data_IF_618995630117
#
_entry.id   IF_618995630117
#
_cell.length_a   1.000
_cell.length_b   1.000
_cell.length_c   1.000
_cell.angle_alpha   90.00
_cell.angle_beta   90.00
_cell.angle_gamma   90.00
#
_symmetry.space_group_name_H-M   'P 1'
#
loop_
_entity.id
_entity.type
_entity.pdbx_description
1 polymer ?
#
# COMPACT_ATOMS: atom_id res chain seq x y z
N UNK A 1 -105.02 -4.61 -70.06
CA UNK A 1 -104.10 -3.49 -69.92
C UNK A 1 -103.07 -3.92 -68.99
N UNK A 2 -101.68 -3.75 -69.72
CA UNK A 2 -100.92 -4.35 -69.15
C UNK A 2 -100.19 -5.40 -68.36
N UNK A 3 -99.46 -6.48 -69.51
CA UNK A 3 -98.88 -7.78 -68.80
C UNK A 3 -97.03 -6.43 -68.11
N UNK A 4 -96.76 -6.86 -67.40
CA UNK A 4 -95.26 -6.18 -67.23
C UNK A 4 -94.57 -7.01 -66.70
N UNK A 5 -93.77 -7.68 -67.98
CA UNK A 5 -92.47 -8.88 -67.87
C UNK A 5 -90.97 -7.67 -67.23
N UNK A 6 -90.67 -8.66 -65.83
CA UNK A 6 -89.83 -7.67 -64.75
C UNK A 6 -88.63 -8.56 -65.64
N UNK A 7 -87.45 -8.11 -66.25
CA UNK A 7 -86.52 -8.76 -66.72
C UNK A 7 -85.21 -8.56 -65.65
N UNK A 8 -85.00 -8.84 -64.23
CA UNK A 8 -84.00 -8.70 -63.73
C UNK A 8 -82.91 -9.03 -64.29
N UNK A 9 -82.09 -7.64 -64.07
CA UNK A 9 -80.58 -7.31 -64.50
C UNK A 9 -79.65 -8.07 -63.80
N UNK A 10 -79.57 -9.24 -64.25
CA UNK A 10 -78.33 -9.96 -63.69
C UNK A 10 -76.77 -9.58 -63.90
N UNK A 11 -76.81 -8.59 -64.76
CA UNK A 11 -75.49 -8.13 -64.37
C UNK A 11 -74.85 -7.24 -63.68
N UNK A 12 -75.63 -6.87 -63.09
CA UNK A 12 -75.27 -5.53 -62.05
C UNK A 12 -74.75 -5.84 -60.42
N UNK A 13 -75.15 -7.34 -60.35
CA UNK A 13 -74.38 -8.32 -59.49
C UNK A 13 -73.10 -9.04 -59.49
N UNK A 14 -72.59 -8.46 -60.76
CA UNK A 14 -71.52 -9.10 -60.52
C UNK A 14 -69.81 -8.11 -60.59
N UNK A 15 -70.29 -6.86 -60.50
CA UNK A 15 -69.44 -5.94 -60.77
C UNK A 15 -69.24 -5.43 -59.56
N UNK A 16 -70.08 -5.50 -58.42
CA UNK A 16 -70.11 -4.84 -57.12
C UNK A 16 -68.61 -6.00 -55.90
N UNK A 17 -68.54 -7.04 -56.79
CA UNK A 17 -67.50 -7.66 -55.36
C UNK A 17 -66.31 -8.08 -56.29
N UNK A 18 -66.01 -7.38 -57.37
CA UNK A 18 -64.71 -7.41 -57.67
C UNK A 18 -64.09 -6.25 -57.51
N UNK A 19 -64.79 -4.86 -57.00
CA UNK A 19 -64.15 -3.39 -56.84
C UNK A 19 -63.33 -3.75 -55.35
N UNK A 20 -64.83 -4.35 -54.19
CA UNK A 20 -64.11 -4.78 -53.14
C UNK A 20 -63.41 -5.44 -52.43
N UNK A 21 -63.23 -6.48 -53.37
CA UNK A 21 -62.00 -7.44 -53.40
C UNK A 21 -60.65 -6.53 -53.71
N UNK A 22 -60.53 -6.51 -54.39
CA UNK A 22 -59.48 -5.27 -54.89
C UNK A 22 -58.75 -4.19 -54.01
N UNK A 23 -59.69 -3.46 -53.35
CA UNK A 23 -59.19 -2.85 -52.60
C UNK A 23 -58.82 -3.73 -50.76
N UNK A 24 -59.87 -4.66 -50.87
CA UNK A 24 -59.12 -5.66 -49.39
C UNK A 24 -57.09 -5.92 -49.78
N UNK A 25 -57.65 -6.11 -51.06
CA UNK A 25 -55.65 -7.09 -51.07
C UNK A 25 -54.77 -5.67 -51.06
N UNK A 26 -55.59 -4.61 -51.76
CA UNK A 26 -54.29 -3.38 -51.29
C UNK A 26 -54.25 -3.10 -50.02
N UNK A 27 -55.28 -2.62 -49.49
CA UNK A 27 -55.04 -2.36 -47.75
C UNK A 27 -54.36 -3.96 -47.38
N UNK A 28 -54.15 -4.73 -47.73
CA UNK A 28 -53.27 -6.46 -46.82
C UNK A 28 -52.12 -6.09 -46.81
N UNK A 29 -51.99 -5.77 -48.78
CA UNK A 29 -50.14 -5.61 -48.92
C UNK A 29 -49.41 -3.81 -48.33
N UNK A 30 -50.62 -3.02 -48.14
CA UNK A 30 -49.63 -1.85 -47.77
C UNK A 30 -49.85 -2.36 -45.59
N UNK A 31 -50.75 -3.20 -45.07
CA UNK A 31 -49.96 -3.60 -43.78
C UNK A 31 -49.21 -4.54 -44.01
N UNK A 32 -49.13 -5.31 -44.97
CA UNK A 32 -47.71 -6.40 -44.96
C UNK A 32 -46.47 -5.33 -45.00
N UNK A 33 -46.73 -4.26 -45.83
CA UNK A 33 -45.39 -3.23 -46.07
C UNK A 33 -45.27 -2.67 -44.97
N UNK A 34 -45.92 -2.03 -44.41
CA UNK A 34 -46.42 -1.74 -42.92
C UNK A 34 -45.38 -2.33 -41.79
N UNK A 35 -45.46 -3.73 -41.49
CA UNK A 35 -45.58 -4.56 -40.96
C UNK A 35 -43.79 -4.82 -41.28
N UNK A 36 -43.50 -5.48 -42.44
CA UNK A 36 -41.91 -5.55 -42.65
C UNK A 36 -41.02 -4.18 -43.07
N UNK A 37 -41.70 -3.14 -42.75
CA UNK A 37 -41.02 -1.79 -42.49
C UNK A 37 -40.75 -1.97 -41.24
N UNK A 38 -41.73 -1.92 -40.32
CA UNK A 38 -41.03 -1.80 -38.69
C UNK A 38 -40.31 -3.09 -38.30
N UNK A 39 -40.57 -4.48 -39.20
CA UNK A 39 -39.64 -5.31 -38.75
C UNK A 39 -38.15 -4.98 -39.01
N UNK A 40 -37.82 -4.85 -39.95
CA UNK A 40 -36.51 -3.83 -40.89
C UNK A 40 -35.62 -2.70 -39.61
N UNK A 41 -37.02 -1.94 -39.39
CA UNK A 41 -36.58 -1.10 -38.36
C UNK A 41 -35.84 -1.58 -36.98
N UNK A 42 -36.87 -2.54 -36.70
CA UNK A 42 -36.45 -3.20 -35.07
C UNK A 42 -35.72 -3.71 -35.32
N UNK A 43 -34.77 -4.51 -36.44
CA UNK A 43 -34.03 -5.44 -36.88
C UNK A 43 -33.06 -4.74 -36.87
N UNK A 44 -32.81 -3.27 -37.53
CA UNK A 44 -31.62 -2.29 -37.69
C UNK A 44 -31.63 -1.64 -36.49
N UNK A 45 -32.27 -1.50 -35.44
CA UNK A 45 -32.41 -0.70 -34.36
C UNK A 45 -31.35 -2.43 -33.12
N UNK A 46 -32.00 -3.30 -32.87
CA UNK A 46 -31.22 -4.64 -32.21
C UNK A 46 -29.99 -4.52 -32.75
N UNK A 47 -29.61 -4.48 -34.10
CA UNK A 47 -27.96 -4.81 -35.04
C UNK A 47 -27.32 -3.65 -34.44
N UNK A 48 -27.94 -2.05 -34.44
CA UNK A 48 -26.84 -0.67 -34.08
C UNK A 48 -26.71 -0.86 -33.13
N UNK A 49 -27.70 -1.11 -31.88
CA UNK A 49 -27.47 -1.27 -30.44
C UNK A 49 -26.28 -2.47 -30.12
N UNK A 50 -25.98 -3.14 -31.03
CA UNK A 50 -25.29 -4.37 -30.81
C UNK A 50 -25.67 -5.00 -29.54
N UNK A 51 -26.73 -5.15 -29.57
CA UNK A 51 -27.77 -6.11 -28.39
C UNK A 51 -27.30 -7.48 -28.56
N UNK A 52 -26.69 -8.10 -29.75
CA UNK A 52 -26.64 -9.60 -30.25
C UNK A 52 -24.78 -9.80 -30.31
N UNK A 53 -24.01 -8.41 -30.36
CA UNK A 53 -22.71 -8.93 -30.92
C UNK A 53 -21.91 -8.26 -29.32
N UNK A 54 -22.16 -7.57 -28.21
CA UNK A 54 -21.71 -7.28 -26.97
C UNK A 54 -22.05 -8.42 -26.28
N UNK A 55 -23.40 -9.15 -25.66
CA UNK A 55 -23.36 -10.46 -24.82
C UNK A 55 -22.89 -11.64 -25.30
N UNK A 56 -22.24 -11.91 -26.66
CA UNK A 56 -21.54 -12.91 -26.50
C UNK A 56 -20.94 -13.81 -24.93
N UNK A 57 -20.95 -13.00 -24.71
CA UNK A 57 -19.99 -13.04 -23.52
C UNK A 57 -20.43 -12.97 -21.82
N UNK A 58 -22.43 -13.08 -22.18
CA UNK A 58 -22.51 -12.63 -20.61
C UNK A 58 -23.87 -13.68 -20.99
N UNK A 59 -23.66 -14.68 -19.90
CA UNK A 59 -24.64 -15.41 -19.59
C UNK A 59 -25.77 -15.29 -18.04
N UNK A 60 -27.17 -15.65 -18.18
CA UNK A 60 -27.19 -15.41 -17.00
C UNK A 60 -27.90 -16.71 -16.00
N UNK A 61 -27.29 -16.96 -15.03
CA UNK A 61 -27.60 -17.96 -14.80
C UNK A 61 -28.93 -18.03 -13.40
N UNK A 62 -29.98 -18.24 -14.07
CA UNK A 62 -30.96 -18.09 -12.87
C UNK A 62 -31.05 -18.69 -12.28
N UNK A 63 -30.26 -20.04 -11.82
CA UNK A 63 -30.63 -20.57 -10.10
C UNK A 63 -29.70 -19.94 -9.70
N UNK A 64 -28.72 -19.38 -9.76
CA UNK A 64 -28.25 -18.61 -9.08
C UNK A 64 -27.98 -17.02 -8.69
N UNK A 65 -28.68 -16.68 -9.39
CA UNK A 65 -29.15 -14.58 -9.92
C UNK A 65 -28.29 -14.22 -9.90
N UNK A 66 -27.47 -14.67 -10.99
CA UNK A 66 -25.98 -14.38 -10.78
C UNK A 66 -25.48 -14.41 -12.35
N UNK A 67 -24.50 -12.86 -12.53
CA UNK A 67 -24.27 -12.64 -14.18
C UNK A 67 -22.77 -13.51 -14.52
N UNK A 68 -23.09 -13.97 -15.35
CA UNK A 68 -21.40 -15.43 -15.51
C UNK A 68 -21.19 -13.90 -16.68
N UNK A 69 -20.06 -14.03 -16.72
CA UNK A 69 -18.86 -12.75 -17.97
C UNK A 69 -17.69 -13.92 -18.54
N UNK A 70 -17.65 -13.82 -19.87
CA UNK A 70 -16.47 -15.13 -20.59
C UNK A 70 -15.93 -13.94 -21.20
N UNK A 71 -14.29 -14.68 -20.94
CA UNK A 71 -13.20 -13.45 -21.82
C UNK A 71 -13.13 -12.30 -20.91
N UNK A 72 -12.40 -11.11 -22.10
CA UNK A 72 -12.32 -9.83 -21.88
C UNK A 72 -13.37 -9.53 -22.01
N UNK A 73 -13.74 -8.09 -21.11
CA UNK A 73 -15.25 -7.76 -21.20
C UNK A 73 -15.10 -6.12 -20.77
N UNK A 74 -14.94 -5.12 -21.56
CA UNK A 74 -14.62 -3.82 -21.02
C UNK A 74 -16.03 -2.87 -20.90
N UNK A 75 -15.89 -2.45 -19.54
CA UNK A 75 -16.90 -1.75 -18.96
C UNK A 75 -16.35 -0.45 -17.75
N UNK A 76 -16.93 0.50 -18.81
CA UNK A 76 -16.75 1.85 -17.73
C UNK A 76 -16.80 1.73 -16.65
N UNK A 77 -18.07 1.71 -16.01
CA UNK A 77 -18.56 1.32 -15.01
C UNK A 77 -19.92 0.11 -14.67
N UNK A 78 -19.02 -0.71 -13.68
CA UNK A 78 -19.79 -1.53 -13.38
C UNK A 78 -20.33 -1.00 -11.53
N UNK A 79 -21.73 -0.82 -11.90
CA UNK A 79 -22.43 -1.27 -10.28
C UNK A 79 -23.09 -2.61 -9.80
N UNK A 80 -22.75 -3.13 -8.88
CA UNK A 80 -23.34 -4.25 -8.10
C UNK A 80 -24.01 -3.96 -6.63
N UNK A 81 -25.06 -4.40 -6.77
CA UNK A 81 -25.64 -3.82 -5.60
C UNK A 81 -25.36 -4.85 -4.05
N UNK A 82 -24.84 -6.27 -4.26
CA UNK A 82 -23.79 -6.95 -3.57
C UNK A 82 -22.75 -7.04 -3.23
N UNK A 83 -22.17 -5.85 -3.99
CA UNK A 83 -20.51 -5.73 -3.85
C UNK A 83 -19.74 -7.16 -3.91
N UNK A 84 -20.21 -8.36 -4.31
CA UNK A 84 -19.45 -9.06 -4.40
C UNK A 84 -19.33 -9.86 -6.00
N UNK A 85 -17.64 -9.73 -6.05
CA UNK A 85 -16.99 -9.62 -7.70
C UNK A 85 -16.11 -11.03 -7.05
N UNK A 86 -16.54 -12.28 -7.74
CA UNK A 86 -15.84 -13.50 -7.82
C UNK A 86 -15.71 -13.92 -8.72
N UNK A 87 -14.39 -15.01 -8.86
CA UNK A 87 -13.88 -15.98 -10.07
C UNK A 87 -14.13 -16.95 -9.95
N UNK A 88 -13.96 -17.65 -11.30
CA UNK A 88 -14.14 -18.85 -11.17
C UNK A 88 -12.95 -19.40 -10.42
N UNK A 89 -13.52 -21.33 -10.28
CA UNK A 89 -12.17 -22.13 -9.26
C UNK A 89 -11.32 -22.28 -10.27
N UNK A 90 -10.45 -21.64 -9.56
CA UNK A 90 -8.60 -22.15 -9.57
C UNK A 90 -8.34 -20.89 -11.12
N UNK A 91 -9.55 -20.11 -11.27
CA UNK A 91 -8.98 -18.65 -12.06
C UNK A 91 -8.64 -17.89 -11.81
N UNK A 92 -7.83 -16.37 -11.68
CA UNK A 92 -8.01 -15.16 -11.12
C UNK A 92 -9.08 -14.13 -11.47
N UNK A 93 -9.74 -13.35 -10.55
CA UNK A 93 -10.47 -12.41 -11.15
C UNK A 93 -9.57 -11.19 -11.72
N UNK A 94 -9.21 -10.64 -13.09
CA UNK A 94 -8.29 -9.83 -13.33
C UNK A 94 -9.07 -8.47 -13.24
N UNK A 95 -8.83 -7.47 -12.85
CA UNK A 95 -9.30 -6.47 -13.35
C UNK A 95 -8.41 -5.37 -13.79
N UNK A 96 -8.27 -4.67 -15.30
CA UNK A 96 -7.32 -3.94 -15.47
C UNK A 96 -7.58 -2.60 -16.38
N UNK A 97 -7.37 -1.61 -15.99
CA UNK A 97 -7.35 -0.24 -16.50
C UNK A 97 -6.50 0.00 -17.87
N UNK A 98 -7.13 -0.35 -19.09
CA UNK A 98 -6.23 0.46 -20.31
C UNK A 98 -6.29 1.87 -19.67
N UNK A 99 -4.67 2.52 -20.04
CA UNK A 99 -4.55 3.98 -19.47
C UNK A 99 -5.31 4.59 -18.47
N UNK A 100 -6.43 3.89 -17.52
CA UNK A 100 -6.77 4.52 -16.79
C UNK A 100 -6.69 3.72 -15.49
N UNK A 101 -7.01 4.36 -14.08
CA UNK A 101 -7.03 4.12 -12.76
C UNK A 101 -8.37 2.82 -12.78
N UNK A 102 -8.08 2.01 -11.99
CA UNK A 102 -9.23 1.29 -11.20
C UNK A 102 -9.53 1.28 -9.89
N UNK A 103 -10.86 1.80 -9.42
CA UNK A 103 -11.67 2.55 -8.43
C UNK A 103 -12.32 1.72 -8.35
N UNK A 104 -12.51 1.13 -7.06
CA UNK A 104 -14.07 0.34 -6.08
C UNK A 104 -14.63 1.19 -5.34
N UNK A 105 -15.53 1.72 -5.23
CA UNK A 105 -16.31 2.11 -4.79
C UNK A 105 -17.13 1.74 -3.74
N UNK A 106 -17.52 2.24 -2.78
CA UNK A 106 -18.65 1.56 -1.91
C UNK A 106 -19.91 2.77 -1.74
N UNK A 107 -20.99 2.63 -2.10
CA UNK A 107 -22.19 3.08 -1.85
C UNK A 107 -22.65 3.22 -0.53
N UNK A 108 -22.85 3.97 0.30
CA UNK A 108 -22.94 3.92 1.74
C UNK A 108 -24.57 4.09 1.93
N UNK A 109 -25.50 3.24 2.79
CA UNK A 109 -26.67 3.89 2.77
C UNK A 109 -27.82 5.24 2.62
N UNK A 110 -26.77 6.01 2.64
CA UNK A 110 -27.41 7.36 2.51
C UNK A 110 -27.24 7.69 0.83
N UNK A 111 -26.47 6.91 -0.01
CA UNK A 111 -25.82 7.15 -1.29
C UNK A 111 -24.88 8.05 -1.35
N UNK A 112 -23.86 7.53 -0.54
CA UNK A 112 -22.83 8.41 -0.46
C UNK A 112 -21.76 7.33 -0.93
N UNK A 113 -21.00 7.94 -2.26
CA UNK A 113 -20.09 6.91 -2.93
C UNK A 113 -18.77 7.17 -1.72
N UNK A 114 -18.51 5.88 -1.37
CA UNK A 114 -16.66 6.36 -0.80
C UNK A 114 -15.84 5.49 -1.58
N UNK A 115 -14.62 5.89 -1.99
CA UNK A 115 -13.55 5.44 -2.62
C UNK A 115 -12.72 4.63 -1.34
N UNK A 116 -12.97 3.20 -1.82
CA UNK A 116 -12.22 1.90 -0.86
C UNK A 116 -10.87 1.66 -1.34
N UNK A 117 -10.85 1.56 -2.47
CA UNK A 117 -9.78 0.59 -3.16
C UNK A 117 -9.66 1.71 -4.65
N UNK A 118 -8.45 1.75 -4.73
CA UNK A 118 -8.03 2.60 -6.15
C UNK A 118 -6.88 2.16 -6.42
N UNK A 119 -6.55 1.88 -7.52
CA UNK A 119 -5.36 0.83 -8.21
C UNK A 119 -5.00 1.91 -9.20
N UNK A 120 -4.07 2.87 -8.90
CA UNK A 120 -3.23 3.49 -9.72
C UNK A 120 -1.52 2.90 -10.07
N UNK A 121 -1.50 3.87 -11.35
CA UNK A 121 0.06 3.50 -11.84
C UNK A 121 1.11 4.01 -10.74
N UNK A 122 0.94 4.61 -9.86
CA UNK A 122 1.89 5.34 -8.94
C UNK A 122 1.78 4.33 -7.57
N UNK A 123 0.34 3.33 -7.35
CA UNK A 123 0.30 2.75 -6.27
C UNK A 123 -1.15 2.29 -6.12
N UNK A 124 -0.87 1.11 -4.90
CA UNK A 124 -2.46 0.63 -4.85
C UNK A 124 -2.56 1.15 -3.49
N UNK A 125 -3.79 1.85 -3.23
CA UNK A 125 -4.82 2.78 -2.30
C UNK A 125 -5.59 1.91 -1.79
N UNK A 126 -5.49 1.48 -0.52
CA UNK A 126 -6.99 1.15 0.17
C UNK A 126 -7.63 2.16 1.21
N UNK A 127 -8.20 2.45 1.92
CA UNK A 127 -9.26 3.47 2.51
C UNK A 127 -9.99 3.24 3.08
N UNK A 128 -10.49 3.27 4.38
CA UNK A 128 -11.24 2.61 5.52
C UNK A 128 -11.82 1.77 5.54
N UNK A 129 -10.52 1.13 5.47
CA UNK A 129 -11.27 -1.20 5.41
C UNK A 129 -10.94 -1.17 7.14
N UNK A 130 -11.78 -2.27 7.53
CA UNK A 130 -11.71 -2.34 8.65
C UNK A 130 -11.12 -3.98 8.84
N UNK A 131 -11.16 -4.35 7.89
CA UNK A 131 -10.63 -6.36 8.15
C UNK A 131 -9.99 -6.23 6.61
N UNK A 132 -8.56 -6.20 5.95
CA UNK A 132 -8.50 -6.61 4.96
C UNK A 132 -7.29 -7.79 5.10
N UNK A 133 -7.67 -9.30 4.47
CA UNK A 133 -6.87 -10.60 4.64
C UNK A 133 -6.19 -10.72 3.33
N UNK A 134 -4.87 -11.21 3.04
CA UNK A 134 -4.29 -11.70 2.00
C UNK A 134 -3.95 -13.09 2.26
N UNK A 135 -4.96 -13.77 1.48
CA UNK A 135 -4.29 -15.10 1.19
C UNK A 135 -3.57 -15.66 0.10
N UNK A 136 -3.00 -16.81 0.65
CA UNK A 136 -2.29 -17.49 -0.63
C UNK A 136 -2.53 -18.44 -1.20
N UNK A 137 -3.24 -18.39 -2.55
CA UNK A 137 -4.29 -19.06 -2.88
C UNK A 137 -3.66 -20.60 -3.43
N UNK A 138 -2.52 -21.50 -3.30
CA UNK A 138 -2.84 -22.68 -3.64
C UNK A 138 -2.92 -23.33 -1.75
N UNK A 139 -2.18 -22.72 -0.65
CA UNK A 139 -2.43 -23.04 0.57
C UNK A 139 -3.75 -22.94 1.51
N UNK A 140 -4.20 -21.97 0.49
CA UNK A 140 -5.18 -21.30 1.46
C UNK A 140 -4.96 -20.20 2.67
N UNK A 141 -3.65 -20.31 3.20
CA UNK A 141 -2.80 -19.90 4.32
C UNK A 141 -3.23 -18.21 4.24
N UNK A 142 -2.96 -17.55 5.56
CA UNK A 142 -3.65 -16.24 5.24
C UNK A 142 -1.85 -15.70 5.33
N UNK A 143 -1.46 -14.64 4.78
CA UNK A 143 -0.37 -13.98 4.41
C UNK A 143 -0.11 -12.71 5.21
N UNK A 144 -1.18 -11.94 4.96
CA UNK A 144 -1.16 -10.91 5.72
C UNK A 144 -2.87 -10.54 6.14
N UNK A 145 -3.01 -9.78 7.49
CA UNK A 145 -4.23 -9.57 7.80
C UNK A 145 -4.01 -8.24 8.69
N UNK A 146 -4.98 -7.35 8.33
CA UNK A 146 -4.62 -6.51 9.37
C UNK A 146 -5.31 -6.23 10.54
N UNK A 147 -5.98 -7.41 11.17
CA UNK A 147 -6.07 -7.94 12.45
C UNK A 147 -4.90 -8.04 12.83
N UNK A 148 -4.12 -8.73 12.46
CA UNK A 148 -2.42 -9.36 13.00
C UNK A 148 -1.49 -8.83 11.90
N UNK A 149 -1.02 -7.53 11.89
CA UNK A 149 -0.14 -6.64 11.11
C UNK A 149 1.53 -7.05 11.14
N UNK A 150 1.86 -8.80 11.63
CA UNK A 150 2.65 -9.34 11.48
C UNK A 150 3.03 -9.91 9.89
N UNK A 151 4.02 -9.10 9.51
CA UNK A 151 4.58 -9.12 7.79
C UNK A 151 5.64 -9.68 7.91
N UNK A 152 5.53 -11.08 7.36
CA UNK A 152 7.29 -12.13 7.38
C UNK A 152 7.50 -11.51 5.95
N UNK A 153 8.58 -10.78 5.77
CA UNK A 153 8.73 -10.13 4.32
C UNK A 153 9.59 -11.59 3.87
N UNK A 154 9.60 -12.03 2.68
CA UNK A 154 9.93 -13.22 2.55
C UNK A 154 11.54 -12.49 1.59
N UNK A 155 11.91 -11.52 0.96
CA UNK A 155 13.00 -11.34 0.47
C UNK A 155 13.66 -10.18 0.76
N UNK A 156 13.13 -9.55 2.54
CA UNK A 156 13.84 -8.23 2.75
C UNK A 156 13.04 -7.62 2.26
N UNK A 157 13.38 -5.74 2.89
CA UNK A 157 12.84 -4.72 2.03
C UNK A 157 14.61 -4.06 2.23
N UNK A 158 14.31 -3.30 0.95
CA UNK A 158 14.81 -1.92 0.51
C UNK A 158 15.32 -0.66 1.52
N UNK A 159 13.57 -0.22 1.84
CA UNK A 159 13.68 0.43 2.70
C UNK A 159 12.36 0.70 3.78
N UNK A 160 12.75 0.32 5.48
CA UNK A 160 11.66 -0.05 6.27
C UNK A 160 11.06 1.07 7.06
N UNK A 161 10.07 1.62 7.15
CA UNK A 161 9.79 2.65 7.79
C UNK A 161 8.48 2.09 8.98
N UNK A 162 8.76 2.09 9.64
CA UNK A 162 8.37 1.32 11.21
C UNK A 162 8.28 1.95 12.57
N UNK A 163 7.50 1.71 13.56
CA UNK A 163 7.53 2.21 14.71
C UNK A 163 8.54 1.32 15.73
N UNK A 164 8.29 -0.48 15.28
CA UNK A 164 8.43 -1.53 15.93
C UNK A 164 9.04 -2.42 14.84
N UNK A 165 10.13 -3.32 15.15
CA UNK A 165 10.70 -3.97 14.57
C UNK A 165 11.12 -5.19 15.57
N UNK A 166 11.12 -6.31 15.50
CA UNK A 166 10.79 -7.79 16.25
C UNK A 166 11.57 -8.47 15.34
N UNK A 167 13.14 -8.81 15.31
CA UNK A 167 13.41 -9.65 14.51
C UNK A 167 14.84 -10.25 15.02
N UNK A 168 15.16 -11.85 14.94
CA UNK A 168 16.80 -12.07 15.24
C UNK A 168 17.93 -11.59 14.52
N UNK A 169 17.94 -10.76 13.47
CA UNK A 169 18.77 -9.93 12.79
C UNK A 169 18.63 -9.08 11.57
N UNK A 170 19.13 -8.23 11.88
CA UNK A 170 18.93 -6.59 11.15
C UNK A 170 20.28 -6.44 10.26
N UNK A 171 20.62 -6.82 9.03
CA UNK A 171 21.97 -6.89 8.07
C UNK A 171 21.20 -6.30 6.89
N UNK A 172 22.17 -5.37 6.07
CA UNK A 172 22.31 -5.02 4.64
C UNK A 172 23.33 -6.34 4.16
N UNK A 173 23.00 -6.29 2.48
CA UNK A 173 24.01 -6.45 1.54
C UNK A 173 25.21 -6.44 2.07
N UNK A 174 26.45 -6.95 1.61
CA UNK A 174 27.90 -7.11 2.11
C UNK A 174 28.48 -5.80 1.56
N UNK A 175 27.72 -5.39 -0.02
CA UNK A 175 28.39 -4.04 -0.62
C UNK A 175 27.56 -2.80 0.13
N UNK A 176 26.45 -3.11 1.01
CA UNK A 176 25.35 -1.91 1.30
C UNK A 176 25.50 -1.34 2.35
N UNK A 177 25.64 0.17 2.91
CA UNK A 177 25.46 0.67 4.46
C UNK A 177 24.09 0.29 4.52
N UNK A 178 23.81 -0.06 6.31
CA UNK A 178 22.77 0.02 6.57
C UNK A 178 22.80 1.19 7.55
N UNK A 179 21.59 1.81 7.20
CA UNK A 179 20.54 3.24 8.25
C UNK A 179 19.65 3.08 8.77
N UNK A 180 19.94 3.40 9.93
CA UNK A 180 18.93 3.27 11.09
C UNK A 180 19.11 4.85 11.39
N UNK A 181 18.09 5.79 10.99
CA UNK A 181 17.35 6.57 11.42
C UNK A 181 15.74 6.63 11.95
N UNK A 182 16.17 8.00 12.90
CA UNK A 182 14.71 7.96 13.41
C UNK A 182 14.66 9.70 14.15
N UNK A 183 13.56 10.00 14.47
CA UNK A 183 13.64 11.43 14.59
C UNK A 183 13.58 11.77 15.65
N UNK A 184 13.23 11.06 16.57
CA UNK A 184 13.18 11.31 18.31
C UNK A 184 14.13 10.25 18.72
N UNK A 185 13.80 8.74 19.30
CA UNK A 185 14.17 7.84 19.94
C UNK A 185 14.67 6.85 19.44
N UNK A 186 15.96 5.66 19.20
CA UNK A 186 16.05 4.98 18.66
C UNK A 186 16.31 3.81 20.19
N UNK A 187 15.84 3.09 20.15
CA UNK A 187 16.13 1.96 21.32
C UNK A 187 16.22 0.37 20.72
N UNK A 188 17.25 0.05 21.03
CA UNK A 188 17.46 -1.40 20.86
C UNK A 188 17.50 -2.28 22.18
N UNK A 189 16.95 -3.63 21.85
CA UNK A 189 16.68 -3.93 23.01
C UNK A 189 16.43 -5.40 22.71
N UNK A 190 17.84 -6.45 23.30
CA UNK A 190 17.89 -7.68 22.88
C UNK A 190 17.70 -8.77 24.61
N UNK A 191 17.15 -10.14 24.65
CA UNK A 191 16.57 -10.62 25.41
C UNK A 191 18.17 -11.20 25.87
N UNK A 192 18.98 -11.20 25.03
CA UNK A 192 20.59 -12.04 25.61
C UNK A 192 21.07 -11.32 24.85
N UNK A 193 21.15 -9.40 24.69
CA UNK A 193 22.17 -8.71 24.68
C UNK A 193 21.64 -8.37 23.37
N UNK A 194 22.85 -7.67 22.44
CA UNK A 194 22.87 -6.88 21.38
C UNK A 194 23.81 -7.26 20.90
N UNK A 195 24.67 -7.60 19.89
CA UNK A 195 25.45 -7.75 19.13
C UNK A 195 26.07 -6.92 17.53
N UNK A 196 26.84 -5.73 17.90
CA UNK A 196 26.29 -5.10 16.21
C UNK A 196 28.15 -5.57 15.95
N UNK A 197 27.72 -5.70 14.93
CA UNK A 197 29.19 -5.79 14.03
C UNK A 197 29.36 -4.94 12.68
N UNK A 198 30.18 -4.28 12.03
CA UNK A 198 29.93 -3.54 10.77
C UNK A 198 31.92 -3.51 10.79
N UNK A 199 32.29 -3.50 9.40
CA UNK A 199 33.68 -2.76 8.86
C UNK A 199 34.03 -1.86 9.51
N UNK A 200 32.62 -0.62 9.39
CA UNK A 200 32.83 1.09 10.11
C UNK A 200 31.06 1.15 10.70
N UNK A 201 30.95 1.73 11.98
CA UNK A 201 29.90 1.96 12.82
C UNK A 201 30.40 3.42 13.03
N UNK A 202 29.03 4.56 12.64
CA UNK A 202 28.84 5.82 12.81
C UNK A 202 27.94 5.67 13.44
N UNK A 203 27.87 6.48 14.99
CA UNK A 203 26.61 6.74 15.48
C UNK A 203 26.84 8.35 15.79
N UNK A 204 25.41 9.03 15.39
CA UNK A 204 25.47 10.45 15.70
C UNK A 204 24.25 10.58 15.89
N UNK A 205 24.19 11.64 17.15
CA UNK A 205 22.89 12.04 17.79
C UNK A 205 22.92 13.45 17.90
N UNK A 206 21.90 14.05 17.72
CA UNK A 206 21.88 15.79 18.65
C UNK A 206 22.17 16.29 19.30
N UNK A 207 22.37 15.49 20.63
CA UNK A 207 22.65 15.10 22.15
C UNK A 207 23.32 14.32 22.46
N UNK A 208 23.02 13.33 23.72
CA UNK A 208 23.78 12.18 23.90
C UNK A 208 23.42 10.80 23.33
N UNK A 209 24.89 10.10 23.62
CA UNK A 209 24.56 8.68 23.17
C UNK A 209 25.12 8.19 24.40
N UNK A 210 23.75 7.38 25.22
CA UNK A 210 23.86 6.57 26.03
C UNK A 210 23.97 5.05 26.14
N UNK A 211 24.96 4.34 26.47
CA UNK A 211 25.14 3.03 26.37
C UNK A 211 25.05 2.49 27.95
N UNK A 212 23.75 1.86 28.13
CA UNK A 212 23.66 1.30 28.99
C UNK A 212 23.94 -0.12 29.08
N UNK A 213 24.48 -1.17 30.39
CA UNK A 213 23.79 -2.64 30.55
C UNK A 213 23.58 -2.63 31.87
N UNK A 214 22.14 -3.19 32.00
CA UNK A 214 21.85 -3.76 33.13
C UNK A 214 22.03 -4.05 34.54
N UNK A 215 22.31 -6.20 33.36
CA UNK A 215 23.27 -6.91 33.80
C UNK A 215 24.38 -7.44 32.88
N UNK A 216 25.64 -6.62 32.94
CA UNK A 216 26.32 -7.22 32.55
C UNK A 216 27.87 -5.86 31.87
N UNK A 217 28.62 -6.09 30.92
CA UNK A 217 29.49 -5.39 30.42
C UNK A 217 28.77 -5.01 29.16
N UNK A 218 29.43 -3.62 29.16
CA UNK A 218 29.57 -2.51 27.77
C UNK A 218 31.01 -2.74 27.52
N UNK A 219 31.25 -3.37 26.04
CA UNK A 219 33.10 -3.51 25.76
C UNK A 219 32.78 -2.95 24.49
N UNK A 220 33.81 -2.04 23.93
CA UNK A 220 34.19 -1.30 22.79
C UNK A 220 35.37 -1.88 22.75
N UNK A 221 35.44 -2.87 21.71
CA UNK A 221 36.53 -3.58 20.86
C UNK A 221 37.26 -2.93 19.41
N UNK A 222 37.93 -2.56 19.07
CA UNK A 222 38.44 -2.24 17.83
C UNK A 222 39.66 -2.59 17.26
N UNK A 223 39.89 -3.06 15.91
CA UNK A 223 40.72 -4.32 15.42
C UNK A 223 42.23 -2.92 15.91
N UNK A 224 41.99 -2.10 15.69
CA UNK A 224 43.63 -1.37 15.67
C UNK A 224 43.30 -0.54 17.40
N UNK A 225 42.40 -1.10 17.98
CA UNK A 225 42.01 -0.06 19.11
C UNK A 225 40.68 0.61 19.49
N UNK A 226 40.32 1.30 20.30
CA UNK A 226 39.63 2.51 20.40
C UNK A 226 40.13 3.83 20.76
N UNK A 227 39.81 4.93 20.04
CA UNK A 227 40.53 6.27 20.16
C UNK A 227 39.43 6.94 20.76
N UNK A 228 39.67 8.14 21.37
CA UNK A 228 38.73 8.86 21.91
C UNK A 228 39.50 10.60 21.23
N UNK A 229 38.76 11.06 20.84
CA UNK A 229 39.24 12.51 20.54
C UNK A 229 39.47 13.03 21.70
N UNK A 230 40.50 13.41 22.09
CA UNK A 230 41.50 14.17 23.24
C UNK A 230 41.45 15.71 23.27
N UNK A 231 40.74 16.07 22.20
CA UNK A 231 40.58 17.87 21.96
C UNK A 231 39.21 17.84 22.51
N UNK A 232 38.04 17.54 22.29
CA UNK A 232 36.67 17.58 22.80
C UNK A 232 36.82 16.89 24.42
N UNK A 233 37.74 16.63 24.70
CA UNK A 233 37.68 16.22 26.20
C UNK A 233 37.79 17.29 27.12
N UNK A 234 36.87 17.55 28.29
CA UNK A 234 37.05 18.47 29.30
C UNK A 234 38.04 18.96 29.65
N UNK A 235 39.22 19.76 30.01
CA UNK A 235 39.78 19.90 30.82
C UNK A 235 39.94 20.85 31.82
N UNK A 236 40.35 19.95 33.32
CA UNK A 236 40.09 20.09 34.95
C UNK A 236 41.55 20.67 35.34
N UNK A 237 41.35 22.18 36.09
CA UNK A 237 42.16 22.44 36.56
C UNK A 237 42.69 21.95 38.18
N UNK A 238 43.72 21.46 38.04
CA UNK A 238 44.23 20.77 39.31
C UNK A 238 44.34 21.78 40.43
N UNK A 239 44.18 21.16 41.60
CA UNK A 239 44.26 22.28 42.98
C UNK A 239 45.34 22.81 42.73
N UNK A 240 46.33 22.37 42.71
CA UNK A 240 47.72 23.08 42.94
C UNK A 240 48.17 23.84 42.02
N UNK A 241 47.30 24.78 41.18
CA UNK A 241 47.27 25.58 40.38
C UNK A 241 48.13 25.77 39.24
N UNK A 242 47.90 24.70 38.16
CA UNK A 242 48.32 24.79 36.64
C UNK A 242 48.36 25.80 36.37
N UNK A 243 48.87 27.02 35.94
CA UNK A 243 48.16 28.30 34.90
C UNK A 243 48.31 27.80 33.86
N UNK A 244 47.02 27.71 33.12
CA UNK A 244 46.43 27.37 31.77
C UNK A 244 47.20 28.28 30.50
N UNK A 245 48.09 27.59 30.41
CA UNK A 245 49.11 27.91 29.13
C UNK A 245 50.29 26.70 29.04
N UNK A 246 50.97 26.21 30.20
CA UNK A 246 52.15 25.87 30.66
C UNK A 246 52.15 24.30 30.15
N UNK A 247 51.49 23.71 30.37
CA UNK A 247 51.69 22.26 30.74
C UNK A 247 51.49 21.85 29.08
N UNK A 248 52.54 20.90 28.67
CA UNK A 248 52.18 20.19 27.61
C UNK A 248 51.80 18.50 27.65
N UNK A 249 51.68 18.30 28.74
CA UNK A 249 51.48 16.90 29.66
C UNK A 249 50.13 16.82 30.27
N UNK A 250 48.96 15.74 29.50
CA UNK A 250 48.43 15.63 30.19
C UNK A 250 47.63 14.13 30.82
N UNK A 251 47.23 14.07 32.00
CA UNK A 251 46.51 12.92 32.69
C UNK A 251 44.92 13.02 31.94
N UNK A 252 44.67 11.68 31.79
CA UNK A 252 43.21 11.07 31.49
C UNK A 252 42.99 10.41 32.52
N UNK A 253 41.49 10.69 33.19
CA UNK A 253 40.84 10.37 34.73
C UNK A 253 39.46 10.13 34.27
N UNK A 254 38.75 9.13 35.05
CA UNK A 254 37.98 8.65 35.04
C UNK A 254 37.45 8.64 35.70
N UNK A 255 35.96 9.06 35.90
CA UNK A 255 34.61 9.24 36.98
C UNK A 255 34.61 7.94 37.54
N UNK A 256 34.29 7.21 38.43
CA UNK A 256 33.74 5.99 38.61
C UNK A 256 32.79 6.69 39.99
N UNK A 257 31.62 5.59 39.57
CA UNK A 257 31.34 4.78 38.31
C UNK A 257 30.63 5.43 37.35
N UNK A 258 30.37 6.59 37.17
CA UNK A 258 29.84 6.92 35.84
C UNK A 258 30.81 6.63 34.72
N UNK A 259 31.86 6.58 34.66
CA UNK A 259 32.64 6.33 33.12
C UNK A 259 32.79 8.23 32.48
N UNK A 260 32.86 8.72 32.89
CA UNK A 260 32.88 10.06 32.34
C UNK A 260 34.33 10.32 32.35
N UNK A 261 34.76 10.98 31.46
CA UNK A 261 36.15 11.05 30.75
C UNK A 261 36.65 12.51 30.84
N UNK A 262 37.59 12.55 31.49
CA UNK A 262 38.42 14.05 31.36
C UNK A 262 39.95 13.82 31.86
N UNK A 263 40.32 15.34 31.30
CA UNK A 263 41.88 15.85 31.47
C UNK A 263 41.92 16.54 32.34
N UNK A 264 43.60 16.23 32.94
CA UNK A 264 43.92 16.87 33.79
C UNK A 264 45.55 17.66 33.91
N UNK A 265 45.95 18.77 33.77
CA UNK A 265 47.06 19.36 33.27
C UNK A 265 48.08 18.79 34.55
N UNK A 266 49.31 18.61 33.82
CA UNK A 266 50.20 17.99 34.83
C UNK A 266 51.27 19.08 34.73
N UNK A 267 51.59 19.62 35.95
CA UNK A 267 52.46 20.84 36.01
C UNK A 267 54.04 20.49 35.59
N UNK A 268 54.92 21.18 35.03
CA UNK A 268 55.97 21.19 34.68
C UNK A 268 57.45 20.60 35.54
N UNK A 269 56.54 20.42 37.00
CA UNK A 269 57.91 20.36 37.88
C UNK A 269 57.61 19.17 38.13
N UNK A 270 59.18 18.88 38.46
CA UNK A 270 59.68 17.18 38.75
C UNK A 270 59.54 16.18 39.51
N UNK A 271 58.56 16.96 40.76
CA UNK A 271 58.14 16.22 41.78
C UNK A 271 57.05 16.72 42.29
N UNK A 272 55.72 17.35 41.02
CA UNK A 272 54.24 17.17 41.10
C UNK A 272 53.32 15.57 40.52
N UNK A 273 53.03 14.45 41.85
CA UNK A 273 52.32 14.28 41.59
C UNK A 273 51.19 14.31 41.75
N UNK A 274 50.44 14.36 40.23
CA UNK A 274 49.34 14.98 40.15
C UNK A 274 48.09 13.50 39.92
N UNK A 275 46.64 13.62 41.12
CA UNK A 275 46.02 12.79 41.39
C UNK A 275 45.12 12.97 40.64
N UNK A 276 44.02 12.14 40.03
CA UNK A 276 42.93 12.46 39.42
C UNK A 276 41.87 12.53 40.30
N UNK A 277 42.05 12.16 41.69
CA UNK A 277 40.76 13.12 42.90
C UNK A 277 40.71 14.15 43.49
N UNK A 278 42.35 14.75 42.68
CA UNK A 278 42.40 16.54 43.27
C UNK A 278 42.47 17.12 42.37
N UNK A 279 40.85 17.91 41.92
CA UNK A 279 40.49 18.78 40.87
C UNK A 279 40.23 20.15 42.42
N UNK A 280 40.26 21.09 41.50
CA UNK A 280 39.29 22.27 42.26
C UNK A 280 37.76 22.57 42.29
N UNK A 281 37.42 22.23 43.82
CA UNK A 281 36.20 22.30 44.15
C UNK A 281 35.01 23.32 43.30
N UNK A 282 35.59 24.17 42.65
CA UNK A 282 34.38 24.69 41.56
C UNK A 282 34.00 23.85 40.36
N UNK A 283 35.10 22.84 39.74
CA UNK A 283 34.52 22.57 38.34
C UNK A 283 34.76 20.76 38.86
N UNK A 284 33.70 20.15 39.21
CA UNK A 284 33.81 18.87 39.58
C UNK A 284 33.27 18.30 38.07
N UNK A 285 34.38 17.49 37.95
CA UNK A 285 33.99 16.20 36.40
C UNK A 285 33.17 15.25 36.47
N UNK A 286 33.20 14.96 37.95
CA UNK A 286 32.55 13.80 38.65
C UNK A 286 30.75 13.99 38.73
N UNK A 287 30.32 15.46 39.13
CA UNK A 287 29.32 15.76 39.79
C UNK A 287 28.00 15.58 38.56
#
# INVERSE_FOLDING_TARGET
MRQVEQKYDLSKCRTYNEKSSFAFWIVLVLLFCLALGNLCLTLSITAILRIYRGMENIELIQDADTIKFYGNIDFDRVYKEDGLLESFYEEPLELTGDDGDVSINLVNRNGQSHEKIQLTRTGSFLKGINHFDVKDPVTGRQVFATSRPHYNMPQGAAVLQTHLVNSGRIASPINDTLMLQTRSKLTLKGTEGIRMEAKELLWSADQNIFLKSDNGSTMLVGGNGVWVNVNNLPVVKSEHGVRTGSSNQYKLCVCYPQGRIFRMAVPKTHNARVNCAHYSGKENPCA
#
